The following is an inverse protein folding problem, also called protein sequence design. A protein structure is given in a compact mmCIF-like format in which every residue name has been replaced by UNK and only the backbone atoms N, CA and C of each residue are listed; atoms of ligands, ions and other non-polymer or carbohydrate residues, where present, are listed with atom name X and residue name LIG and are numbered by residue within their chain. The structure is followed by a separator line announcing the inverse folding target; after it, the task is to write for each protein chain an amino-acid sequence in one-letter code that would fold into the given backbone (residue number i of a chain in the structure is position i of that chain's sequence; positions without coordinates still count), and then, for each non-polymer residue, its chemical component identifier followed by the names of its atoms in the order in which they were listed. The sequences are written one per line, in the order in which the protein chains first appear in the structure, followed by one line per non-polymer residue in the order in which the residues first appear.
data_IF_788409317314
#
_entry.id   IF_788409317314
#
_cell.length_a   1.000
_cell.length_b   1.000
_cell.length_c   1.000
_cell.angle_alpha   90.00
_cell.angle_beta   90.00
_cell.angle_gamma   90.00
#
_symmetry.space_group_name_H-M   'P 1'
#
loop_
_entity.id
_entity.type
_entity.pdbx_description
1 polymer ?
#
# COMPACT_ATOMS: atom_id res chain seq x y z
N UNK A 1 -28.11 -50.59 -16.93
CA UNK A 1 -26.46 -51.45 -16.49
C UNK A 1 -25.76 -50.46 -17.81
N UNK A 2 -24.59 -49.95 -16.69
CA UNK A 2 -24.16 -49.50 -15.61
C UNK A 2 -23.46 -48.14 -15.43
N UNK A 3 -23.64 -47.52 -14.10
CA UNK A 3 -22.63 -46.31 -14.11
C UNK A 3 -21.24 -47.41 -13.84
N UNK A 4 -20.28 -46.44 -14.27
CA UNK A 4 -18.40 -46.58 -13.20
C UNK A 4 -18.29 -45.46 -13.49
N UNK A 5 -17.76 -44.85 -13.03
CA UNK A 5 -17.05 -43.27 -12.51
C UNK A 5 -14.97 -43.68 -12.58
N UNK A 6 -14.99 -42.95 -12.76
CA UNK A 6 -13.74 -42.03 -11.82
C UNK A 6 -12.43 -42.02 -13.03
N UNK A 7 -11.05 -41.04 -12.30
CA UNK A 7 -11.13 -40.12 -11.48
C UNK A 7 -10.23 -38.93 -11.28
N UNK A 8 -10.17 -37.85 -11.15
CA UNK A 8 -9.45 -36.66 -10.79
C UNK A 8 -7.95 -36.85 -11.55
N UNK A 9 -7.44 -35.90 -12.16
CA UNK A 9 -6.16 -35.07 -12.47
C UNK A 9 -5.87 -33.95 -12.90
N UNK A 10 -6.47 -32.74 -12.58
CA UNK A 10 -5.82 -31.96 -12.07
C UNK A 10 -3.71 -32.11 -12.82
N UNK A 11 -3.65 -30.45 -13.09
CA UNK A 11 -2.44 -29.78 -13.00
C UNK A 11 -3.00 -28.48 -13.16
N UNK A 12 -2.72 -28.27 -12.55
CA UNK A 12 -2.88 -26.29 -12.21
C UNK A 12 -0.95 -25.94 -12.20
N UNK A 13 -0.14 -25.28 -13.34
CA UNK A 13 0.76 -24.71 -13.02
C UNK A 13 0.18 -23.37 -12.92
N UNK A 14 0.43 -23.09 -11.89
CA UNK A 14 0.27 -21.29 -11.36
C UNK A 14 1.80 -21.48 -11.36
N UNK A 15 2.68 -20.99 -11.95
CA UNK A 15 3.90 -20.26 -11.73
C UNK A 15 3.94 -18.87 -12.24
N UNK A 16 3.74 -18.23 -11.76
CA UNK A 16 4.39 -16.97 -12.37
C UNK A 16 3.89 -15.93 -10.85
N UNK A 17 5.05 -15.39 -10.53
CA UNK A 17 4.77 -14.44 -9.19
C UNK A 17 4.37 -13.25 -9.74
N UNK A 18 2.91 -13.53 -10.05
CA UNK A 18 2.45 -12.08 -10.64
C UNK A 18 2.19 -11.35 -9.35
N UNK A 19 2.24 -10.06 -9.21
CA UNK A 19 1.86 -8.70 -8.25
C UNK A 19 0.52 -9.29 -8.39
N UNK A 20 -0.20 -8.83 -6.72
CA UNK A 20 -1.50 -9.19 -6.83
C UNK A 20 -2.39 -8.17 -7.62
N UNK A 21 -3.07 -8.78 -8.01
CA UNK A 21 -4.44 -8.30 -9.17
C UNK A 21 -5.19 -7.31 -8.48
N UNK A 22 -5.45 -6.46 -9.12
CA UNK A 22 -6.63 -5.43 -8.23
C UNK A 22 -8.15 -6.53 -7.98
N UNK A 23 -8.88 -6.33 -6.90
CA UNK A 23 -9.62 -6.65 -6.39
C UNK A 23 -11.12 -7.06 -7.40
N UNK A 24 -11.50 -7.88 -7.68
CA UNK A 24 -12.54 -7.91 -8.62
C UNK A 24 -13.52 -6.91 -8.23
N UNK A 25 -14.03 -5.89 -8.54
CA UNK A 25 -15.01 -5.06 -7.98
C UNK A 25 -16.42 -4.89 -8.53
N UNK A 26 -17.52 -5.20 -7.63
CA UNK A 26 -18.74 -5.07 -8.68
C UNK A 26 -19.62 -3.69 -8.65
N UNK A 27 -18.47 -2.98 -8.07
CA UNK A 27 -19.09 -1.67 -7.92
C UNK A 27 -17.75 -0.95 -6.93
N UNK A 28 -17.93 0.52 -6.69
CA UNK A 28 -17.51 1.57 -5.65
C UNK A 28 -18.34 1.54 -4.34
N UNK A 29 -19.60 0.98 -4.47
CA UNK A 29 -20.47 1.15 -3.51
C UNK A 29 -20.72 -0.20 -2.49
N UNK A 30 -20.09 -1.40 -2.49
CA UNK A 30 -20.15 -2.56 -2.15
C UNK A 30 -19.12 -2.79 -0.82
N UNK A 31 -19.75 -3.87 -0.05
CA UNK A 31 -19.01 -3.50 0.76
C UNK A 31 -17.47 -4.82 0.25
N UNK A 32 -16.43 -4.66 0.48
CA UNK A 32 -14.90 -5.37 0.11
C UNK A 32 -15.34 -6.66 1.12
N UNK A 33 -15.29 -7.20 -0.03
CA UNK A 33 -15.12 -9.03 0.16
C UNK A 33 -13.85 -9.24 0.81
N UNK A 34 -13.44 -9.80 2.27
CA UNK A 34 -12.17 -9.57 2.89
C UNK A 34 -12.25 -11.08 2.87
N UNK A 35 -11.67 -11.44 1.67
CA UNK A 35 -10.99 -12.77 0.97
C UNK A 35 -9.15 -12.24 1.33
N UNK A 36 -8.59 -13.60 1.04
CA UNK A 36 -7.44 -13.80 0.98
C UNK A 36 -6.55 -12.87 -0.02
N UNK A 37 -7.08 -12.20 -1.37
CA UNK A 37 -6.50 -11.21 -2.30
C UNK A 37 -7.17 -9.82 -2.06
N UNK A 38 -8.09 -9.67 -1.63
CA UNK A 38 -8.57 -8.35 -0.90
C UNK A 38 -7.48 -7.77 -0.02
N UNK A 39 -7.17 -9.18 1.50
CA UNK A 39 -6.08 -8.68 2.34
C UNK A 39 -4.85 -8.78 1.67
N UNK A 40 -4.08 -9.53 0.81
CA UNK A 40 -3.03 -9.17 0.40
C UNK A 40 -2.81 -8.04 -0.49
N UNK A 41 -4.03 -7.53 -1.01
CA UNK A 41 -4.10 -6.06 -1.67
C UNK A 41 -3.96 -4.89 -0.76
N UNK A 42 -4.76 -5.34 0.06
CA UNK A 42 -4.46 -3.98 1.23
C UNK A 42 -3.15 -3.71 1.70
N UNK A 43 -2.37 -5.27 1.93
CA UNK A 43 -1.25 -4.96 1.86
C UNK A 43 -0.22 -4.59 0.89
N UNK A 44 -0.34 -4.72 -0.32
CA UNK A 44 0.23 -4.25 -1.12
C UNK A 44 0.50 -2.66 -1.36
N UNK A 45 -1.00 -2.32 -0.85
CA UNK A 45 -1.64 -0.68 -1.00
C UNK A 45 -0.50 0.01 -0.26
N UNK A 46 -0.68 -0.52 1.56
CA UNK A 46 -0.20 0.05 2.85
C UNK A 46 1.26 -0.03 2.63
N UNK A 47 1.39 -1.30 1.97
CA UNK A 47 3.15 -1.64 2.62
C UNK A 47 4.06 -1.86 1.94
N UNK A 48 3.70 -1.38 0.30
CA UNK A 48 4.50 -1.99 -1.02
C UNK A 48 6.05 -2.40 -1.02
N UNK A 49 7.22 -2.10 -0.04
CA UNK A 49 8.09 -2.05 -0.08
C UNK A 49 8.16 -3.43 0.65
N UNK A 50 7.65 -3.44 1.86
CA UNK A 50 7.79 -4.76 2.40
C UNK A 50 6.61 -6.35 1.88
N UNK A 51 6.03 -5.50 0.89
CA UNK A 51 5.41 -7.20 0.05
C UNK A 51 6.41 -7.56 -1.25
N UNK A 52 6.41 -6.65 -1.67
CA UNK A 52 7.57 -6.58 -3.41
C UNK A 52 9.06 -7.31 -2.56
N UNK A 53 9.22 -6.82 -1.04
CA UNK A 53 10.71 -7.60 -0.65
C UNK A 53 10.38 -8.74 0.03
N UNK A 54 9.21 -9.81 -0.08
CA UNK A 54 8.46 -10.71 0.44
C UNK A 54 8.97 -10.72 2.29
N UNK A 55 9.12 -9.51 2.69
CA UNK A 55 9.33 -9.64 3.94
C UNK A 55 7.87 -9.59 4.93
N UNK A 56 6.76 -10.05 4.35
CA UNK A 56 5.30 -10.05 5.06
C UNK A 56 5.39 -11.93 5.41
N UNK A 57 4.47 -12.01 6.60
CA UNK A 57 4.30 -13.49 6.97
C UNK A 57 3.13 -13.61 7.26
N UNK A 58 1.94 -14.64 7.45
CA UNK A 58 0.73 -14.43 7.93
C UNK A 58 0.97 -15.80 8.52
N UNK A 59 0.60 -15.65 9.69
CA UNK A 59 0.51 -16.59 10.70
C UNK A 59 -1.23 -17.22 11.35
N UNK A 60 -1.56 -18.02 10.98
CA UNK A 60 -1.34 -18.94 10.40
C UNK A 60 -1.47 -18.45 9.21
N UNK A 61 -1.17 -19.19 8.06
CA UNK A 61 -1.03 -19.20 6.97
C UNK A 61 -2.65 -19.16 6.23
N UNK A 62 -2.78 -18.03 5.02
CA UNK A 62 -4.53 -17.33 4.78
C UNK A 62 -5.00 -18.96 3.93
N UNK A 63 -4.24 -20.00 3.54
CA UNK A 63 -4.21 -20.99 2.81
C UNK A 63 -4.72 -22.41 4.18
N UNK A 64 -4.54 -22.35 5.24
CA UNK A 64 -5.05 -23.14 6.16
C UNK A 64 -6.24 -22.83 6.92
N UNK A 65 -6.66 -21.37 6.71
CA UNK A 65 -7.39 -20.56 7.46
C UNK A 65 -9.11 -21.64 7.37
N UNK A 66 -9.34 -21.71 6.14
CA UNK A 66 -10.35 -22.87 6.12
C UNK A 66 -10.61 -24.00 6.57
N UNK A 67 -9.78 -24.49 6.89
CA UNK A 67 -9.54 -25.62 7.58
C UNK A 67 -9.15 -25.76 9.13
N UNK A 68 -9.62 -24.48 9.55
CA UNK A 68 -9.42 -23.98 11.34
C UNK A 68 -10.70 -24.23 12.10
N UNK A 69 -11.21 -25.16 12.77
CA UNK A 69 -11.92 -25.60 13.51
C UNK A 69 -11.90 -24.77 15.11
N UNK A 70 -10.75 -24.82 15.53
CA UNK A 70 -10.69 -23.48 16.35
C UNK A 70 -10.64 -22.17 16.48
N UNK A 71 -10.91 -21.65 17.58
CA UNK A 71 -10.75 -20.15 18.16
C UNK A 71 -9.31 -19.96 17.51
N UNK A 72 -9.11 -18.71 16.89
CA UNK A 72 -7.59 -18.81 15.86
C UNK A 72 -7.17 -16.94 16.12
N UNK A 73 -5.92 -16.53 16.16
CA UNK A 73 -6.05 -14.86 15.58
C UNK A 73 -5.11 -15.06 14.50
N UNK A 74 -5.43 -14.20 13.33
CA UNK A 74 -4.87 -14.65 12.12
C UNK A 74 -3.63 -12.82 12.46
N UNK A 75 -2.66 -13.67 12.36
CA UNK A 75 -1.70 -12.48 12.65
C UNK A 75 -0.22 -11.90 11.08
N UNK A 76 0.05 -10.92 10.97
CA UNK A 76 0.91 -10.43 10.00
C UNK A 76 2.83 -10.18 10.82
N UNK A 77 3.50 -11.01 10.44
CA UNK A 77 4.65 -10.80 10.80
C UNK A 77 5.78 -10.03 10.07
N UNK A 78 6.47 -9.27 10.52
CA UNK A 78 7.53 -8.56 9.29
C UNK A 78 8.79 -9.60 9.54
N UNK A 79 9.40 -10.39 8.62
CA UNK A 79 10.61 -11.57 8.44
C UNK A 79 11.40 -10.48 9.19
N UNK A 80 12.43 -11.10 9.89
CA UNK A 80 13.74 -10.38 9.97
C UNK A 80 15.03 -10.38 8.98
N UNK A 81 15.58 -9.47 8.59
CA UNK A 81 16.58 -9.47 7.79
C UNK A 81 17.38 -10.39 8.05
N UNK A 82 17.79 -11.67 7.51
CA UNK A 82 18.80 -12.60 7.54
C UNK A 82 19.68 -11.71 7.68
N UNK A 83 20.43 -11.50 8.61
CA UNK A 83 21.86 -11.58 8.82
C UNK A 83 22.33 -12.43 8.67
N UNK A 84 22.81 -12.46 7.86
CA UNK A 84 23.86 -13.83 7.51
C UNK A 84 25.11 -13.41 7.80
N UNK A 85 25.69 -13.54 9.35
CA UNK A 85 26.58 -13.16 10.23
C UNK A 85 27.09 -14.48 10.74
N UNK A 86 26.72 -15.59 10.30
CA UNK A 86 27.59 -17.02 10.71
C UNK A 86 28.53 -17.15 9.94
N UNK A 87 29.56 -16.30 10.41
CA UNK A 87 31.10 -16.48 10.50
C UNK A 87 31.25 -17.70 11.43
N UNK A 88 30.62 -18.46 11.65
CA UNK A 88 31.49 -19.88 12.40
C UNK A 88 31.39 -20.87 12.03
N UNK A 89 32.75 -21.31 11.54
CA UNK A 89 32.14 -22.76 10.59
C UNK A 89 32.02 -23.56 11.45
N UNK A 90 31.15 -24.62 10.87
CA UNK A 90 30.70 -25.66 11.47
C UNK A 90 31.57 -26.02 12.39
N UNK A 91 30.86 -26.55 13.44
CA UNK A 91 31.42 -27.16 14.84
C UNK A 91 30.89 -28.41 15.12
N UNK A 92 31.43 -29.21 15.38
CA UNK A 92 31.28 -31.34 15.52
C UNK A 92 30.23 -31.09 16.81
N UNK A 93 30.86 -29.90 17.47
CA UNK A 93 30.26 -29.83 18.98
C UNK A 93 29.69 -28.72 19.13
N UNK A 94 28.95 -28.42 18.22
CA UNK A 94 27.78 -27.36 18.41
C UNK A 94 26.61 -28.29 18.81
N UNK A 95 25.66 -28.02 20.08
CA UNK A 95 24.33 -28.93 20.30
C UNK A 95 23.78 -28.93 19.13
N UNK A 96 23.04 -29.87 19.09
CA UNK A 96 21.78 -29.94 17.59
C UNK A 96 20.84 -29.44 18.38
N UNK A 97 20.80 -28.49 17.20
CA UNK A 97 19.39 -27.93 16.49
C UNK A 97 18.41 -27.26 17.45
N UNK A 98 18.78 -26.21 17.86
CA UNK A 98 18.09 -25.15 18.21
C UNK A 98 17.97 -24.03 16.92
N UNK A 99 17.79 -24.47 15.99
CA UNK A 99 17.69 -23.44 15.06
C UNK A 99 16.49 -21.67 15.78
N UNK A 100 17.23 -20.98 16.07
CA UNK A 100 16.49 -20.38 17.04
C UNK A 100 15.32 -19.31 16.24
N UNK A 101 13.99 -19.20 16.84
CA UNK A 101 12.59 -18.60 15.73
C UNK A 101 13.64 -17.56 15.29
N UNK A 102 13.49 -17.52 14.01
CA UNK A 102 14.27 -16.16 13.43
C UNK A 102 13.21 -15.36 13.96
N UNK A 103 13.96 -13.58 14.89
CA UNK A 103 12.90 -12.41 15.71
C UNK A 103 12.03 -12.23 14.19
N UNK A 104 10.86 -12.08 15.02
CA UNK A 104 9.43 -11.56 13.74
C UNK A 104 9.31 -10.70 14.90
N UNK A 105 9.03 -9.61 13.95
CA UNK A 105 8.03 -8.37 14.73
C UNK A 105 6.65 -8.74 14.23
N UNK A 106 6.12 -8.43 15.25
CA UNK A 106 4.33 -8.42 14.88
C UNK A 106 3.75 -7.10 14.33
N UNK A 107 3.72 -6.62 13.22
CA UNK A 107 2.99 -5.98 12.30
C UNK A 107 1.16 -5.41 12.95
N UNK A 108 0.54 -6.37 12.62
CA UNK A 108 -0.68 -6.27 12.92
C UNK A 108 -1.54 -7.54 13.46
N UNK A 109 -2.81 -8.07 14.06
CA UNK A 109 -3.18 -8.98 14.38
C UNK A 109 -4.88 -8.98 14.48
N UNK A 110 -5.35 -10.39 13.96
CA UNK A 110 -7.10 -9.77 14.29
C UNK A 110 -7.01 -10.04 15.63
N UNK A 111 -8.65 -9.79 16.06
CA UNK A 111 -9.51 -9.88 17.35
C UNK A 111 -8.90 -11.10 17.47
N UNK A 112 -8.67 -11.56 18.60
CA UNK A 112 -8.88 -12.39 20.08
C UNK A 112 -9.83 -13.70 19.37
N UNK A 113 -8.92 -14.67 18.96
CA UNK A 113 -10.68 -16.00 19.05
C UNK A 113 -11.41 -15.59 18.29
N UNK A 114 -10.97 -15.54 16.92
CA UNK A 114 -11.91 -15.42 15.66
C UNK A 114 -12.48 -16.63 15.24
N UNK A 115 -13.68 -17.42 15.43
CA UNK A 115 -14.33 -18.15 14.55
C UNK A 115 -14.14 -18.58 13.39
N UNK A 116 -14.26 -17.92 12.63
CA UNK A 116 -14.38 -17.63 11.02
C UNK A 116 -13.23 -17.31 10.54
N UNK A 117 -12.85 -17.43 9.50
CA UNK A 117 -11.31 -16.68 8.29
C UNK A 117 -11.80 -15.79 7.93
N UNK A 118 -13.36 -15.26 7.57
CA UNK A 118 -13.84 -14.22 7.08
C UNK A 118 -13.50 -13.11 8.09
N UNK A 119 -14.16 -13.19 9.48
CA UNK A 119 -13.92 -12.60 10.46
C UNK A 119 -12.53 -12.07 11.29
N UNK A 120 -11.19 -13.06 10.72
CA UNK A 120 -10.10 -12.83 11.14
C UNK A 120 -9.53 -11.87 9.90
N UNK A 121 -10.49 -11.76 8.94
CA UNK A 121 -9.64 -10.80 7.84
C UNK A 121 -10.04 -9.69 8.02
N UNK A 122 -11.18 -10.12 8.09
CA UNK A 122 -11.84 -8.46 8.29
C UNK A 122 -11.46 -7.66 9.14
N UNK A 123 -10.95 -7.83 10.82
CA UNK A 123 -10.76 -7.66 11.86
C UNK A 123 -9.33 -7.41 11.57
N UNK A 124 -8.45 -7.99 10.85
CA UNK A 124 -7.22 -7.70 10.81
C UNK A 124 -7.09 -6.53 9.64
N UNK A 125 -8.06 -6.98 8.78
CA UNK A 125 -8.04 -5.33 8.13
C UNK A 125 -8.20 -4.29 9.02
N UNK A 126 -9.24 -4.24 9.03
CA UNK A 126 -9.67 -3.14 10.64
C UNK A 126 -8.52 -2.55 11.07
N UNK A 127 -7.68 -3.57 11.92
CA UNK A 127 -6.14 -3.23 12.46
C UNK A 127 -5.58 -2.78 12.07
N UNK A 128 -5.56 -2.79 10.52
CA UNK A 128 -3.91 -2.19 9.78
C UNK A 128 -4.86 -1.31 9.11
N UNK A 129 -6.17 -0.88 9.45
CA UNK A 129 -6.66 0.48 9.05
C UNK A 129 -7.08 1.46 10.30
N UNK A 130 -6.83 0.98 10.59
CA UNK A 130 -6.97 2.16 12.34
C UNK A 130 -6.01 3.13 12.58
N UNK A 131 -5.07 3.32 11.86
CA UNK A 131 -3.97 4.46 11.46
C UNK A 131 -4.51 5.12 10.65
N UNK A 132 -5.53 6.05 11.46
CA UNK A 132 -6.10 7.20 9.95
C UNK A 132 -5.02 7.68 9.35
N UNK A 133 -4.07 8.33 10.25
CA UNK A 133 -2.83 9.16 9.65
C UNK A 133 -2.12 8.46 8.23
N UNK A 134 -1.91 7.38 8.18
CA UNK A 134 -1.24 6.51 7.81
C UNK A 134 -2.03 6.07 6.45
N UNK A 135 -3.72 5.92 6.98
CA UNK A 135 -4.15 5.38 5.36
C UNK A 135 -4.44 6.96 4.57
N UNK A 136 -4.81 8.01 5.14
CA UNK A 136 -5.12 9.34 4.59
C UNK A 136 -3.73 9.76 4.19
N UNK A 137 -2.89 9.85 4.53
CA UNK A 137 -1.26 9.59 3.54
C UNK A 137 -0.96 9.18 2.38
N UNK A 138 -1.57 7.68 3.29
CA UNK A 138 -1.47 6.40 1.51
C UNK A 138 -2.54 6.79 0.70
N UNK A 139 -3.71 7.54 0.75
CA UNK A 139 -4.64 7.79 0.03
C UNK A 139 -4.21 8.88 -0.95
N UNK A 140 -3.58 10.28 -0.65
CA UNK A 140 -2.49 11.40 -0.85
C UNK A 140 -1.74 10.88 -1.97
N UNK A 141 -1.34 9.86 -1.53
CA UNK A 141 -0.10 9.07 -2.61
C UNK A 141 -0.29 8.78 -3.71
N UNK A 142 -1.00 7.85 -3.43
CA UNK A 142 -1.88 7.04 -4.80
C UNK A 142 -2.75 8.45 -5.67
N UNK A 143 -3.32 9.73 -5.39
CA UNK A 143 -4.07 10.84 -5.56
C UNK A 143 -2.91 11.09 -6.33
N UNK A 144 -1.72 11.80 -5.63
CA UNK A 144 -0.78 12.00 -6.38
C UNK A 144 -0.54 11.77 -7.71
N UNK A 145 -0.05 10.22 -7.12
CA UNK A 145 0.60 9.34 -8.29
C UNK A 145 -0.20 9.20 -9.26
N UNK A 146 -1.64 9.50 -9.14
CA UNK A 146 -3.10 8.92 -9.88
C UNK A 146 -2.75 10.63 -11.54
N UNK A 147 -2.66 11.58 -10.17
CA UNK A 147 -2.37 12.92 -10.83
C UNK A 147 -1.29 12.93 -12.10
N UNK A 148 -0.13 12.70 -11.43
CA UNK A 148 1.17 12.64 -12.49
C UNK A 148 0.97 11.88 -13.51
N UNK A 149 0.13 10.58 -13.39
CA UNK A 149 0.37 9.50 -14.64
C UNK A 149 -0.87 9.76 -15.43
N UNK A 150 -1.59 10.79 -15.43
CA UNK A 150 -3.08 11.55 -16.12
C UNK A 150 -2.71 12.72 -16.47
N UNK A 151 -1.66 13.70 -16.51
CA UNK A 151 -1.59 14.56 -16.95
C UNK A 151 -0.68 15.08 -18.04
N UNK A 152 -1.08 16.01 -18.69
CA UNK A 152 -0.28 16.40 -19.98
C UNK A 152 1.32 16.54 -19.93
N UNK A 153 2.05 15.73 -21.13
CA UNK A 153 3.59 16.63 -20.90
C UNK A 153 3.83 17.52 -20.48
N UNK A 154 3.12 18.09 -21.35
CA UNK A 154 3.96 20.07 -21.03
C UNK A 154 3.45 20.32 -19.51
N UNK A 155 2.68 19.91 -18.67
CA UNK A 155 2.32 20.53 -17.45
C UNK A 155 3.10 19.57 -16.56
N UNK A 156 3.27 18.59 -17.37
CA UNK A 156 4.60 17.52 -16.03
C UNK A 156 5.83 17.95 -16.07
N UNK A 157 6.28 18.38 -17.10
CA UNK A 157 7.44 19.21 -17.31
C UNK A 157 7.39 20.93 -16.48
N UNK A 158 6.59 21.02 -16.48
CA UNK A 158 6.30 22.27 -15.60
C UNK A 158 6.15 21.71 -13.73
N UNK A 159 5.79 21.04 -13.80
CA UNK A 159 5.45 20.24 -12.65
C UNK A 159 7.21 20.13 -12.22
N UNK A 160 7.43 19.09 -12.86
CA UNK A 160 9.17 18.79 -12.95
C UNK A 160 10.07 19.86 -12.41
N UNK A 161 10.08 20.76 -13.05
CA UNK A 161 10.76 22.63 -12.71
C UNK A 161 10.29 22.96 -11.60
N UNK A 162 9.31 23.03 -11.54
CA UNK A 162 8.22 23.95 -10.12
C UNK A 162 9.31 22.88 -8.83
N UNK A 163 8.90 21.42 -8.86
CA UNK A 163 9.41 20.43 -7.81
C UNK A 163 11.12 20.85 -7.72
N UNK A 164 12.00 20.94 -8.71
CA UNK A 164 13.21 21.23 -8.15
C UNK A 164 13.91 22.65 -7.76
N UNK A 165 12.90 23.58 -8.10
CA UNK A 165 12.91 24.67 -7.49
C UNK A 165 12.68 24.90 -5.64
N UNK A 166 11.66 23.85 -5.71
CA UNK A 166 10.84 23.87 -4.41
C UNK A 166 11.87 23.37 -3.40
N UNK A 167 13.04 22.72 -3.92
CA UNK A 167 13.78 22.11 -2.88
C UNK A 167 14.92 23.19 -2.50
N UNK A 168 14.84 24.76 -2.67
CA UNK A 168 16.07 25.23 -2.36
C UNK A 168 15.24 26.45 -2.16
N UNK A 169 14.02 26.22 -1.82
CA UNK A 169 13.05 27.22 -0.86
C UNK A 169 13.09 27.63 0.56
N UNK A 170 13.57 28.76 1.37
CA UNK A 170 13.56 28.72 2.47
C UNK A 170 12.42 27.73 3.02
N UNK A 171 12.73 27.68 4.58
CA UNK A 171 11.74 26.78 5.41
C UNK A 171 10.95 28.23 5.82
N UNK A 172 10.68 29.01 5.77
CA UNK A 172 10.10 30.56 6.10
C UNK A 172 8.64 30.28 4.97
N UNK A 173 9.55 30.35 4.06
CA UNK A 173 8.36 30.05 2.29
C UNK A 173 7.98 28.98 2.28
N UNK A 174 8.76 28.02 2.57
CA UNK A 174 7.77 26.82 2.34
C UNK A 174 6.39 26.68 3.28
N UNK A 175 6.86 27.24 4.32
CA UNK A 175 5.67 27.10 5.91
C UNK A 175 4.83 28.23 5.45
N UNK A 176 4.90 29.34 4.54
CA UNK A 176 4.00 30.56 4.17
C UNK A 176 3.18 29.90 3.21
N UNK A 177 3.84 29.49 2.15
CA UNK A 177 3.29 28.21 1.04
C UNK A 177 2.22 27.44 1.52
N UNK A 178 2.67 26.56 2.26
CA UNK A 178 1.54 25.98 3.33
C UNK A 178 0.45 26.36 3.78
N UNK A 179 1.15 27.50 4.27
CA UNK A 179 -0.54 27.76 5.59
C UNK A 179 -0.96 28.64 3.99
N UNK A 180 -0.91 29.40 3.36
CA UNK A 180 -1.61 29.99 2.27
C UNK A 180 -2.91 28.66 1.62
N UNK A 181 -2.05 27.82 1.36
CA UNK A 181 -2.77 26.59 0.68
C UNK A 181 -3.72 25.70 1.75
N UNK A 182 -3.20 25.61 2.60
CA UNK A 182 -4.11 25.40 3.85
C UNK A 182 -5.17 26.43 4.24
N UNK A 183 -5.33 27.94 3.51
CA UNK A 183 -6.42 28.65 3.30
C UNK A 183 -5.82 29.70 5.04
N UNK A 184 -4.61 29.67 5.14
CA UNK A 184 -4.71 30.32 6.42
C UNK A 184 -3.63 31.18 5.73
N UNK A 185 -4.14 33.06 7.10
CA UNK A 185 -3.42 34.59 6.22
C UNK A 185 -3.16 34.57 7.29
N UNK A 186 -1.87 35.15 8.21
CA UNK A 186 -1.29 35.74 8.97
C UNK A 186 -1.47 34.76 10.75
N UNK A 187 -1.56 33.64 10.59
CA UNK A 187 -1.94 32.87 11.66
C UNK A 187 -3.55 32.82 11.99
N UNK A 188 -4.18 32.99 10.93
CA UNK A 188 -5.93 32.87 11.25
C UNK A 188 -6.58 31.65 9.89
N UNK A 189 -7.78 31.14 9.90
CA UNK A 189 -8.37 30.95 8.84
C UNK A 189 -9.00 31.96 8.12
N UNK A 190 -9.07 31.87 7.16
CA UNK A 190 -9.57 33.25 6.67
C UNK A 190 -10.04 32.56 4.88
N UNK A 191 -9.85 32.00 4.50
CA UNK A 191 -10.53 31.47 3.21
C UNK A 191 -10.51 29.92 2.92
N UNK A 192 -10.90 29.04 1.87
CA UNK A 192 -10.92 28.34 0.76
C UNK A 192 -9.24 27.31 1.19
N UNK A 193 -9.59 26.27 1.62
CA UNK A 193 -8.64 25.30 1.62
C UNK A 193 -8.25 24.27 0.12
N UNK A 194 -6.96 24.14 -0.31
CA UNK A 194 -6.93 23.42 -1.39
C UNK A 194 -7.46 22.25 -1.12
N UNK A 195 -8.70 21.96 -2.11
CA UNK A 195 -9.84 21.06 -2.17
C UNK A 195 -9.73 20.03 -3.64
N UNK A 196 -10.85 18.83 -3.76
CA UNK A 196 -11.18 18.31 -5.08
C UNK A 196 -10.78 18.95 -6.17
N UNK A 197 -11.50 20.18 -6.13
CA UNK A 197 -12.08 21.22 -7.08
C UNK A 197 -10.73 22.21 -7.92
N UNK A 198 -9.81 22.26 -7.14
CA UNK A 198 -8.64 22.92 -7.26
C UNK A 198 -7.80 22.33 -8.31
N UNK A 199 -6.97 23.12 -9.20
CA UNK A 199 -6.19 22.34 -10.03
C UNK A 199 -4.83 21.38 -10.01
N UNK A 200 -4.46 20.79 -11.02
CA UNK A 200 -3.58 19.62 -10.24
C UNK A 200 -2.64 19.75 -9.93
N UNK A 201 -1.71 20.94 -10.21
CA UNK A 201 -0.72 22.07 -10.03
C UNK A 201 -0.80 22.24 -8.78
N UNK A 202 -2.16 22.79 -8.33
CA UNK A 202 -2.45 23.23 -6.72
C UNK A 202 -1.89 22.34 -5.88
N UNK A 203 -3.08 21.24 -6.13
CA UNK A 203 -3.09 19.85 -5.35
C UNK A 203 -1.88 19.55 -5.34
N UNK A 204 -1.18 19.00 -6.22
CA UNK A 204 0.37 18.36 -6.63
C UNK A 204 1.34 19.55 -5.44
N UNK A 205 1.50 20.69 -5.43
CA UNK A 205 1.77 21.83 -4.66
C UNK A 205 1.70 21.31 -3.35
N UNK A 206 0.51 21.48 -2.60
CA UNK A 206 0.14 21.40 -1.47
C UNK A 206 0.47 19.44 -0.81
N UNK A 207 0.29 19.24 -1.92
CA UNK A 207 0.47 17.53 -1.23
C UNK A 207 2.35 17.60 -1.01
N UNK A 208 3.42 18.20 -2.12
CA UNK A 208 4.78 18.08 -2.08
C UNK A 208 5.21 18.78 -1.16
N UNK A 209 4.39 19.84 -0.25
CA UNK A 209 4.91 20.56 0.93
C UNK A 209 4.70 20.03 1.98
N UNK A 210 3.26 19.11 2.07
CA UNK A 210 2.95 18.37 2.96
C UNK A 210 3.82 17.21 3.18
N UNK A 211 4.57 16.91 2.34
CA UNK A 211 4.95 15.48 2.41
C UNK A 211 6.86 15.57 2.70
N UNK A 212 7.29 17.01 2.71
CA UNK A 212 8.32 17.37 3.35
C UNK A 212 9.58 17.54 2.09
N UNK A 213 10.73 18.39 2.24
CA UNK A 213 11.99 18.44 1.54
C UNK A 213 12.46 16.86 1.50
N UNK A 214 12.69 16.06 2.33
CA UNK A 214 13.46 14.99 2.27
C UNK A 214 12.79 13.76 1.02
N UNK A 215 11.41 13.99 1.27
CA UNK A 215 11.11 12.87 0.20
C UNK A 215 11.01 13.96 -1.52
N UNK A 216 11.05 14.99 -1.83
CA UNK A 216 10.78 16.15 -2.98
C UNK A 216 12.07 15.37 -4.16
N UNK A 217 13.06 14.46 -3.32
CA UNK A 217 14.17 13.85 -4.99
C UNK A 217 13.38 12.64 -5.15
N UNK A 218 12.52 11.97 -4.24
CA UNK A 218 12.06 10.70 -4.80
C UNK A 218 11.00 11.28 -5.84
N UNK A 219 9.93 11.79 -5.40
CA UNK A 219 8.98 12.77 -6.69
C UNK A 219 9.72 13.22 -7.31
N UNK A 220 11.27 13.98 -7.36
CA UNK A 220 11.60 14.37 -8.58
C UNK A 220 11.80 13.06 -9.44
N UNK A 221 12.27 11.95 -8.90
CA UNK A 221 12.64 10.88 -9.79
C UNK A 221 11.74 10.11 -10.29
N UNK A 222 10.17 10.07 -9.73
CA UNK A 222 9.06 9.70 -9.72
C UNK A 222 8.50 10.68 -11.18
N UNK A 223 8.03 12.11 -11.32
CA UNK A 223 7.75 12.51 -12.62
C UNK A 223 8.56 12.52 -13.30
N UNK A 224 10.01 12.71 -13.23
CA UNK A 224 11.25 12.08 -14.23
C UNK A 224 10.39 10.53 -15.30
N UNK A 225 10.47 9.83 -14.58
CA UNK A 225 10.02 8.05 -14.78
C UNK A 225 8.91 8.42 -15.43
N UNK A 226 7.89 9.44 -15.30
CA UNK A 226 6.69 9.54 -15.87
C UNK A 226 7.17 9.99 -16.90
N UNK A 227 7.75 11.11 -17.41
CA UNK A 227 8.61 11.68 -18.36
C UNK A 227 8.86 10.86 -19.50
N UNK A 228 9.75 9.76 -18.82
CA UNK A 228 10.31 9.03 -19.97
C UNK A 228 9.89 7.84 -20.16
N UNK A 229 8.61 7.66 -19.84
CA UNK A 229 7.55 6.64 -20.69
C UNK A 229 7.62 6.69 -22.12
N UNK A 230 7.37 5.62 -22.75
CA UNK A 230 7.50 5.65 -24.40
C UNK A 230 5.96 6.29 -24.49
N UNK A 231 5.06 6.30 -24.10
CA UNK A 231 3.84 6.22 -24.87
C UNK A 231 2.63 6.77 -23.15
N UNK A 232 1.81 7.34 -24.15
CA UNK A 232 0.65 7.65 -23.25
C UNK A 232 -0.18 6.71 -22.73
N UNK A 233 -0.22 5.33 -23.35
CA UNK A 233 -0.82 4.44 -22.83
C UNK A 233 -0.52 3.46 -21.46
N UNK A 234 0.54 3.34 -21.79
CA UNK A 234 1.72 3.46 -20.42
C UNK A 234 1.47 3.74 -19.50
N UNK A 235 1.34 5.28 -19.36
CA UNK A 235 1.10 6.14 -18.37
C UNK A 235 -0.54 6.01 -17.57
N UNK A 236 -0.90 5.69 -18.54
CA UNK A 236 -2.42 5.85 -18.63
C UNK A 236 -2.70 4.36 -17.90
N UNK A 237 -2.21 3.43 -18.18
CA UNK A 237 -2.66 1.90 -17.33
C UNK A 237 -1.60 2.15 -16.34
N UNK A 238 -0.79 3.01 -15.77
CA UNK A 238 -0.40 2.79 -14.10
C UNK A 238 -1.16 4.17 -13.64
N UNK A 239 -2.19 5.25 -14.52
CA UNK A 239 -3.10 5.83 -13.62
C UNK A 239 -4.04 5.07 -13.39
N UNK A 240 -4.39 3.92 -13.85
CA UNK A 240 -5.39 3.52 -13.60
C UNK A 240 -5.48 2.69 -12.20
N UNK A 241 -4.05 2.03 -12.00
CA UNK A 241 -3.80 1.16 -11.28
C UNK A 241 -4.05 1.93 -9.95
N UNK A 242 -2.81 3.26 -10.28
CA UNK A 242 -3.24 3.75 -8.72
C UNK A 242 -4.88 4.52 -7.75
N UNK A 243 -5.46 4.84 -9.70
CA UNK A 243 -6.73 5.30 -8.69
C UNK A 243 -7.49 3.57 -8.47
N UNK A 244 -6.87 2.95 -8.46
CA UNK A 244 -7.71 1.45 -8.17
C UNK A 244 -7.57 1.48 -6.57
N UNK A 245 -6.05 1.66 -6.12
CA UNK A 245 -5.66 1.45 -5.14
C UNK A 245 -6.23 2.33 -4.06
N UNK A 246 -6.04 4.29 -4.74
CA UNK A 246 -7.14 5.14 -3.98
C UNK A 246 -8.14 4.84 -3.59
N UNK A 247 -9.31 4.42 -4.74
CA UNK A 247 -10.45 3.88 -5.13
C UNK A 247 -10.73 2.45 -3.83
N UNK A 248 -9.78 1.65 -3.87
CA UNK A 248 -9.84 0.81 -3.01
C UNK A 248 -9.73 1.07 -1.41
N UNK A 249 -8.68 1.97 -0.95
CA UNK A 249 -8.29 2.17 0.41
C UNK A 249 -9.49 3.58 0.47
N UNK A 250 -9.96 3.98 -0.06
CA UNK A 250 -11.09 5.07 0.73
C UNK A 250 -12.25 4.16 1.09
N UNK A 251 -12.80 3.12 0.34
CA UNK A 251 -13.69 2.42 0.25
C UNK A 251 -13.68 1.38 1.69
N UNK A 252 -12.33 0.31 1.59
CA UNK A 252 -12.08 -0.16 2.86
C UNK A 252 -12.23 0.83 3.75
N UNK A 253 -11.53 1.73 4.06
CA UNK A 253 -11.18 2.81 4.91
C UNK A 253 -12.93 3.12 5.53
N UNK A 254 -13.97 3.26 4.81
CA UNK A 254 -15.32 4.17 5.13
C UNK A 254 -16.07 2.61 5.53
N UNK A 255 -15.84 1.21 5.06
CA UNK A 255 -16.59 0.15 5.70
C UNK A 255 -16.23 0.10 6.97
N UNK A 256 -14.94 0.43 7.91
CA UNK A 256 -14.39 0.12 8.43
C UNK A 256 -14.61 1.26 9.54
N UNK A 257 -15.14 2.55 9.50
CA UNK A 257 -15.64 3.63 9.92
C UNK A 257 -17.28 3.50 10.50
N UNK A 258 -17.66 2.61 9.68
CA UNK A 258 -19.37 2.45 9.86
C UNK A 258 -19.83 0.94 10.78
#
# INVERSE_FOLDING_TARGET
MSVVSNPFSDNHTDDASTAPTSPVSNGTTEPVNWNNRNLVYLLSVLKPEEVVADKLAFVPSLEVLEELTYPFNLQIHKKAASTRIHRYPYSKDAPIGTSRPHPRTLVAQSSRGCLSPELARRSLAENLLSDNELVDATIARYNALWAIHSTGVAVLESILRAICEMITVADDEWQGRLDQLCGMVAGDYTGQCVDGDCSVETRLEYYFLTTGKIALEDWIRCVGACLGMDSDKERAAHAEVYDEARSFLCRASYEMMD
#
